data_IF_002130099917
#
_entry.id   IF_002130099917
#
_cell.length_a   1.000
_cell.length_b   1.000
_cell.length_c   1.000
_cell.angle_alpha   90.00
_cell.angle_beta   90.00
_cell.angle_gamma   90.00
#
_symmetry.space_group_name_H-M   'P 1'
#
loop_
_entity.id
_entity.type
_entity.pdbx_description
1 polymer ?
#
# COMPACT_ATOMS: atom_id res chain seq x y z
N UNK A 1 -19.34 -3.81 6.53
CA UNK A 1 -19.69 -4.19 5.50
C UNK A 1 -21.12 -5.27 5.08
N UNK A 2 -21.98 -6.23 5.48
CA UNK A 2 -22.48 -6.71 5.27
C UNK A 2 -23.82 -5.84 4.91
N UNK A 3 -23.81 -4.83 6.05
CA UNK A 3 -25.04 -3.80 5.41
C UNK A 3 -25.00 -3.00 4.54
N UNK A 4 -23.76 -2.97 3.85
CA UNK A 4 -23.79 -2.07 2.68
C UNK A 4 -23.84 -2.78 1.49
N UNK A 5 -23.19 -3.92 2.07
CA UNK A 5 -24.07 -4.89 0.29
C UNK A 5 -25.41 -5.47 0.46
N UNK A 6 -25.77 -6.08 1.41
CA UNK A 6 -27.30 -5.90 1.46
C UNK A 6 -28.53 -4.94 1.28
N UNK A 7 -27.59 -3.44 1.47
CA UNK A 7 -28.66 -2.51 1.19
C UNK A 7 -28.39 -2.22 -0.69
N UNK A 8 -27.09 -2.43 -0.81
CA UNK A 8 -27.08 -2.50 -2.73
C UNK A 8 -28.08 -3.24 -3.07
N UNK A 9 -27.96 -4.89 -2.64
CA UNK A 9 -29.41 -6.14 -3.30
C UNK A 9 -30.32 -5.76 -3.26
N UNK A 10 -30.72 -4.95 -1.61
CA UNK A 10 -31.98 -4.17 -1.75
C UNK A 10 -32.77 -3.63 -2.47
N UNK A 11 -31.38 -2.30 -3.19
CA UNK A 11 -32.26 -1.26 -3.71
C UNK A 11 -32.13 -2.15 -5.62
N UNK A 12 -31.22 -3.15 -5.59
CA UNK A 12 -31.38 -3.48 -7.11
C UNK A 12 -33.11 -4.50 -7.05
N UNK A 13 -33.61 -5.32 -5.85
CA UNK A 13 -34.32 -5.79 -5.66
C UNK A 13 -35.78 -4.07 -6.53
N UNK A 14 -35.52 -3.31 -5.73
CA UNK A 14 -36.91 -2.37 -5.76
C UNK A 14 -36.36 -1.76 -7.24
N UNK A 15 -35.43 -2.71 -8.09
CA UNK A 15 -35.13 -1.67 -9.26
C UNK A 15 -34.96 -0.61 -9.69
N UNK A 16 -34.05 -0.01 -8.32
CA UNK A 16 -32.82 0.95 -8.56
C UNK A 16 -31.25 0.89 -8.87
N UNK A 17 -31.12 1.72 -9.78
CA UNK A 17 -29.71 1.36 -10.27
C UNK A 17 -28.58 1.58 -9.03
N UNK A 18 -28.02 0.83 -8.40
CA UNK A 18 -26.62 1.20 -7.35
C UNK A 18 -25.58 -0.28 -7.74
N UNK A 19 -24.80 0.49 -7.02
CA UNK A 19 -23.38 -0.62 -6.81
C UNK A 19 -23.06 -0.15 -4.99
N UNK A 20 -21.68 -0.84 -4.57
CA UNK A 20 -21.31 -0.78 -3.61
C UNK A 20 -19.99 -0.56 -3.68
N UNK A 21 -19.15 0.28 -3.03
CA UNK A 21 -17.64 0.65 -2.99
C UNK A 21 -17.53 0.13 -1.55
N UNK A 22 -16.33 -1.18 -1.57
CA UNK A 22 -15.59 -1.15 -0.45
C UNK A 22 -14.01 -1.13 -0.59
N UNK A 23 -13.71 -1.90 0.33
CA UNK A 23 -11.80 -1.80 0.28
C UNK A 23 -11.95 -2.99 0.13
N UNK A 24 -10.46 -3.56 -0.28
CA UNK A 24 -9.55 -4.46 -1.02
C UNK A 24 -8.85 -4.93 0.43
N UNK A 25 -9.47 -6.12 1.09
CA UNK A 25 -8.64 -6.58 2.49
C UNK A 25 -7.34 -7.23 2.15
N UNK A 26 -6.46 -6.65 3.34
CA UNK A 26 -4.90 -6.94 3.47
C UNK A 26 -4.76 -8.29 3.78
N UNK A 27 -4.24 -9.21 2.71
CA UNK A 27 -3.70 -10.67 2.94
C UNK A 27 -3.45 -10.97 4.51
N UNK A 28 -2.57 -10.78 5.11
CA UNK A 28 -1.91 -11.39 6.42
C UNK A 28 -2.89 -11.42 7.26
N UNK A 29 -3.84 -10.66 7.35
CA UNK A 29 -5.04 -11.19 8.85
C UNK A 29 -5.90 -12.41 8.30
N UNK A 30 -5.71 -12.29 6.73
CA UNK A 30 -6.83 -13.70 6.59
C UNK A 30 -6.21 -15.10 6.96
N UNK A 31 -4.83 -15.10 7.14
CA UNK A 31 -4.25 -16.11 7.89
C UNK A 31 -3.75 -16.54 9.49
N UNK A 32 -4.57 -15.47 9.79
CA UNK A 32 -5.28 -15.36 11.49
C UNK A 32 -5.69 -15.55 11.69
N UNK A 33 -6.84 -14.59 12.27
CA UNK A 33 -8.40 -14.62 13.17
C UNK A 33 -8.89 -13.85 12.58
N UNK A 34 -8.94 -13.57 11.52
CA UNK A 34 -10.53 -12.27 10.53
C UNK A 34 -10.39 -13.21 9.31
N UNK A 35 -11.06 -14.00 9.62
CA UNK A 35 -12.29 -14.14 8.02
C UNK A 35 -13.24 -13.30 7.45
N UNK A 36 -13.81 -12.65 6.34
CA UNK A 36 -14.93 -12.32 5.77
C UNK A 36 -14.82 -10.74 5.84
N UNK A 37 -14.04 -10.14 4.98
CA UNK A 37 -14.01 -8.60 4.62
C UNK A 37 -15.05 -8.28 3.61
N UNK A 38 -15.21 -8.90 2.84
CA UNK A 38 -16.29 -9.59 1.73
C UNK A 38 -17.64 -9.30 2.00
N UNK A 39 -18.07 -9.60 2.81
CA UNK A 39 -19.41 -9.29 3.98
C UNK A 39 -19.57 -10.95 4.36
N UNK A 40 -20.80 -11.59 4.37
CA UNK A 40 -21.19 -12.42 5.02
C UNK A 40 -22.68 -13.14 4.99
N UNK A 41 -23.14 -14.38 4.74
CA UNK A 41 -24.20 -14.52 4.88
C UNK A 41 -24.59 -14.50 3.39
N UNK A 42 -25.68 -14.05 3.24
CA UNK A 42 -26.52 -13.67 1.90
C UNK A 42 -26.01 -12.13 1.28
N UNK A 43 -25.47 -11.87 1.96
CA UNK A 43 -24.76 -10.73 1.80
C UNK A 43 -23.00 -10.32 1.80
N UNK A 44 -23.02 -10.90 0.45
CA UNK A 44 -21.02 -10.97 0.16
C UNK A 44 -20.96 -10.31 -1.32
N UNK A 45 -20.14 -9.82 -1.07
CA UNK A 45 -19.45 -9.84 -2.60
C UNK A 45 -18.51 -10.75 -3.07
N UNK A 46 -18.54 -11.33 -4.51
CA UNK A 46 -18.04 -12.88 -5.09
C UNK A 46 -16.78 -12.22 -6.13
N UNK A 47 -15.53 -12.81 -6.30
CA UNK A 47 -15.61 -14.24 -5.78
C UNK A 47 -14.66 -13.93 -4.91
N UNK A 48 -15.03 -14.32 -3.52
CA UNK A 48 -14.46 -13.96 -1.96
C UNK A 48 -13.15 -14.69 -1.78
N UNK A 49 -12.96 -15.84 -2.60
CA UNK A 49 -11.11 -16.65 -2.42
C UNK A 49 -10.29 -15.57 -2.88
N UNK A 50 -10.78 -14.89 -4.01
CA UNK A 50 -9.59 -13.98 -4.93
C UNK A 50 -9.57 -12.74 -3.98
N UNK A 51 -10.75 -12.20 -3.45
CA UNK A 51 -10.54 -10.88 -3.13
C UNK A 51 -10.32 -10.65 -1.43
N UNK A 52 -10.14 -12.07 -0.89
CA UNK A 52 -9.38 -12.00 0.53
C UNK A 52 -8.30 -12.50 -0.22
N UNK A 53 -7.07 -12.62 -0.87
CA UNK A 53 -5.88 -13.41 -1.39
C UNK A 53 -5.21 -12.32 -2.41
N UNK A 54 -4.56 -12.72 -3.31
CA UNK A 54 -4.01 -11.41 -3.98
C UNK A 54 -4.71 -10.98 -4.91
N UNK A 55 -6.04 -11.36 -5.41
CA UNK A 55 -7.22 -10.10 -5.53
C UNK A 55 -6.37 -9.51 -7.70
N UNK A 56 -6.48 -8.29 -7.62
CA UNK A 56 -5.42 -7.91 -9.20
C UNK A 56 -4.30 -7.55 -8.76
N UNK A 57 -3.64 -7.57 -7.36
CA UNK A 57 -2.87 -7.70 -6.58
C UNK A 57 -2.14 -6.01 -6.37
N UNK A 58 -3.21 -5.15 -5.97
CA UNK A 58 -2.88 -3.66 -5.83
C UNK A 58 -2.06 -3.45 -4.56
N UNK A 59 -2.29 -4.78 -3.17
CA UNK A 59 -1.57 -4.43 -2.24
C UNK A 59 -0.26 -4.99 -2.82
N UNK A 60 0.28 -5.62 -3.48
CA UNK A 60 1.09 -6.17 -3.80
C UNK A 60 1.99 -4.83 -5.18
N UNK A 61 1.36 -4.46 -5.53
CA UNK A 61 1.82 -3.20 -6.21
C UNK A 61 2.53 -2.02 -5.20
N UNK A 62 1.56 -1.39 -4.08
CA UNK A 62 2.06 -0.92 -3.65
C UNK A 62 2.92 -1.26 -2.27
N UNK A 63 3.10 -2.21 -2.03
CA UNK A 63 4.33 -3.10 -1.02
C UNK A 63 5.69 -3.18 -2.04
N UNK A 64 5.38 -3.38 -3.59
CA UNK A 64 6.56 -2.87 -4.53
C UNK A 64 7.14 -1.61 -4.59
N UNK A 65 6.07 -0.88 -4.61
CA UNK A 65 6.43 0.71 -4.85
C UNK A 65 7.00 1.19 -3.47
N UNK A 66 6.45 0.66 -2.05
CA UNK A 66 6.93 1.51 -0.77
C UNK A 66 8.56 0.82 -0.42
N UNK A 67 8.88 -0.62 -0.84
CA UNK A 67 10.23 -0.83 -0.76
C UNK A 67 10.69 -0.59 -1.53
N UNK A 68 10.88 0.09 -2.90
CA UNK A 68 11.49 0.55 -3.96
C UNK A 68 12.02 1.74 -3.50
N UNK A 69 10.96 2.62 -2.61
CA UNK A 69 11.49 4.04 -1.86
C UNK A 69 12.48 3.69 -0.92
N UNK A 70 12.36 2.48 -0.19
CA UNK A 70 13.15 1.77 0.96
C UNK A 70 14.41 1.62 0.27
N UNK A 71 14.57 1.09 -0.93
CA UNK A 71 16.11 0.28 -1.42
C UNK A 71 16.53 1.66 -1.68
N UNK A 72 16.14 2.39 -2.63
CA UNK A 72 16.64 3.45 -3.08
C UNK A 72 17.08 5.07 -2.36
N UNK A 73 16.01 5.02 -1.10
CA UNK A 73 16.90 5.71 -0.17
C UNK A 73 18.07 5.18 0.87
N UNK A 74 17.96 3.91 0.75
CA UNK A 74 19.52 2.98 1.24
C UNK A 74 20.71 3.07 0.42
N UNK A 75 20.45 2.54 -1.12
CA UNK A 75 21.27 3.29 -1.66
C UNK A 75 21.81 4.27 -2.24
N UNK A 76 21.34 5.31 -2.09
CA UNK A 76 21.37 7.07 -2.43
C UNK A 76 22.39 7.00 -0.74
N UNK A 77 21.73 6.94 0.27
CA UNK A 77 23.07 6.73 1.45
C UNK A 77 24.23 5.85 1.02
N UNK A 78 24.37 5.10 0.74
CA UNK A 78 25.20 4.06 0.31
C UNK A 78 26.08 4.79 -1.44
N UNK A 79 25.57 5.07 -1.89
CA UNK A 79 26.45 5.61 -3.34
C UNK A 79 27.17 6.72 -2.76
N UNK A 80 27.32 7.79 -2.10
CA UNK A 80 27.95 8.99 -1.82
C UNK A 80 26.83 9.68 -1.08
N UNK A 81 25.98 9.76 -0.55
CA UNK A 81 24.38 10.31 0.00
C UNK A 81 24.70 11.90 -0.23
N UNK A 82 24.47 12.08 -1.50
CA UNK A 82 24.58 14.21 -1.70
C UNK A 82 23.36 15.11 -1.30
N UNK A 83 22.75 14.11 -0.83
CA UNK A 83 21.22 14.74 0.27
C UNK A 83 21.66 14.69 1.71
N UNK A 84 23.09 14.12 1.97
CA UNK A 84 23.26 14.17 3.35
C UNK A 84 22.47 13.87 4.45
N UNK A 85 21.25 12.72 4.09
CA UNK A 85 20.88 11.93 4.66
C UNK A 85 21.27 11.39 6.00
N UNK A 86 20.63 11.68 7.39
CA UNK A 86 20.87 10.74 8.82
C UNK A 86 20.19 9.79 8.42
N UNK A 87 21.40 8.70 8.49
CA UNK A 87 20.70 7.31 8.60
C UNK A 87 19.72 6.89 10.09
N UNK A 88 20.06 8.05 10.95
CA UNK A 88 18.94 7.69 12.52
C UNK A 88 18.03 8.52 12.11
N UNK A 89 17.64 9.44 10.98
CA UNK A 89 16.35 10.08 10.65
C UNK A 89 15.81 9.96 9.35
N UNK A 90 15.83 8.69 8.92
CA UNK A 90 15.38 7.93 8.09
C UNK A 90 13.95 7.90 8.77
N UNK A 91 12.49 7.93 8.46
CA UNK A 91 11.23 8.19 8.42
C UNK A 91 10.53 6.99 7.74
N UNK A 92 10.97 6.74 6.39
CA UNK A 92 11.12 5.76 5.94
C UNK A 92 10.76 4.09 6.22
N UNK A 93 9.95 3.48 6.36
CA UNK A 93 10.08 2.21 6.91
C UNK A 93 9.74 1.01 5.48
N UNK A 94 9.85 -0.31 5.70
CA UNK A 94 9.68 -1.41 4.81
C UNK A 94 8.13 -1.67 5.31
N UNK A 95 7.50 -2.10 4.12
CA UNK A 95 6.65 -2.89 4.03
C UNK A 95 6.35 -4.48 3.62
N UNK A 96 5.46 -5.36 4.21
CA UNK A 96 5.25 -6.59 3.29
C UNK A 96 3.50 -6.57 4.04
N UNK A 97 2.95 -7.58 3.38
CA UNK A 97 1.20 -7.68 3.49
C UNK A 97 0.87 -8.73 4.66
N UNK A 98 1.85 -8.43 5.60
CA UNK A 98 1.84 -10.05 6.40
C UNK A 98 1.60 -10.20 7.99
N UNK A 99 1.44 -10.58 8.70
CA UNK A 99 1.18 -10.48 10.65
C UNK A 99 2.62 -11.05 11.03
N UNK A 100 3.99 -10.31 10.31
CA UNK A 100 4.70 -10.62 11.11
C UNK A 100 5.60 -9.47 12.32
N UNK A 101 5.11 -10.39 13.28
CA UNK A 101 5.66 -9.30 14.78
C UNK A 101 6.99 -8.75 14.63
N UNK A 102 8.13 -10.16 14.11
CA UNK A 102 9.53 -9.78 14.28
C UNK A 102 10.25 -9.08 13.95
N UNK A 103 9.48 -8.25 12.78
CA UNK A 103 10.04 -7.49 11.75
C UNK A 103 9.54 -5.83 12.20
N UNK A 104 9.04 -5.80 13.14
CA UNK A 104 8.65 -4.45 13.97
C UNK A 104 9.95 -3.77 14.65
N UNK A 105 11.16 -3.68 14.92
CA UNK A 105 12.25 -3.38 15.38
C UNK A 105 13.45 -4.22 14.43
N UNK A 106 14.18 -3.69 13.21
CA UNK A 106 15.46 -4.50 12.98
C UNK A 106 16.40 -3.34 12.62
N UNK A 107 17.79 -3.95 12.78
CA UNK A 107 18.72 -3.34 11.89
C UNK A 107 18.85 -3.75 10.60
N UNK A 108 18.88 -3.03 9.80
CA UNK A 108 19.58 -3.44 8.53
C UNK A 108 20.99 -3.06 7.84
N UNK A 109 21.69 -3.48 6.99
CA UNK A 109 22.71 -2.81 6.14
C UNK A 109 24.14 -3.59 6.91
N UNK A 110 23.89 -4.56 7.82
CA UNK A 110 24.93 -4.46 8.41
C UNK A 110 25.75 -5.80 7.67
N UNK A 111 26.72 -6.17 7.41
CA UNK A 111 28.00 -7.04 6.79
C UNK A 111 29.17 -6.42 6.52
N UNK A 112 29.73 -6.35 5.22
CA UNK A 112 30.87 -6.15 4.81
C UNK A 112 30.85 -4.14 4.05
N UNK A 113 31.42 -3.84 3.62
CA UNK A 113 31.85 -2.75 3.26
C UNK A 113 30.76 -2.70 1.76
N UNK A 114 30.18 -3.63 0.97
CA UNK A 114 29.97 -3.53 -0.08
C UNK A 114 27.75 -3.61 0.24
N UNK A 115 27.75 -3.93 1.93
CA UNK A 115 26.15 -4.26 1.80
C UNK A 115 25.68 -2.85 2.49
N UNK A 116 25.96 -2.14 2.64
CA UNK A 116 25.35 -1.12 3.17
C UNK A 116 25.82 -0.23 4.05
N UNK A 117 25.01 0.90 4.65
CA UNK A 117 25.35 1.19 6.14
C UNK A 117 24.29 1.07 7.10
N UNK A 118 24.65 0.51 8.16
CA UNK A 118 23.71 0.24 9.22
C UNK A 118 22.86 1.42 9.85
N UNK A 119 22.15 0.90 9.78
CA UNK A 119 20.80 1.40 10.64
C UNK A 119 19.48 0.67 10.80
N UNK A 120 18.94 1.39 12.54
CA UNK A 120 17.72 0.84 12.43
C UNK A 120 16.45 1.01 11.50
N UNK A 121 15.64 0.08 11.51
CA UNK A 121 14.70 -0.21 10.62
C UNK A 121 13.50 -0.54 11.20
N UNK A 122 12.06 -1.08 10.30
CA UNK A 122 11.37 -1.25 10.53
C UNK A 122 10.35 -1.89 9.47
N UNK A 123 9.31 -3.21 9.65
CA UNK A 123 8.39 -3.60 9.07
C UNK A 123 7.21 -2.94 9.40
N UNK A 124 6.73 -2.13 8.71
CA UNK A 124 4.55 -2.16 8.78
C UNK A 124 4.01 -2.96 7.69
N UNK A 125 2.51 -3.33 8.07
CA UNK A 125 1.59 -3.86 7.26
C UNK A 125 1.85 -3.12 6.22
N UNK A 126 1.41 -3.76 4.92
CA UNK A 126 1.29 -2.97 3.53
C UNK A 126 0.27 -1.84 3.32
N UNK A 127 -0.71 -2.09 4.19
CA UNK A 127 -1.93 -1.09 3.92
C UNK A 127 -2.04 0.05 4.53
N UNK A 128 -0.78 -0.41 6.04
CA UNK A 128 -0.94 1.04 6.67
C UNK A 128 0.23 2.54 5.92
N UNK A 129 1.10 1.30 4.65
CA UNK A 129 1.98 2.36 3.55
C UNK A 129 1.31 3.61 3.55
N UNK A 130 1.78 5.03 3.23
CA UNK A 130 0.98 5.95 3.11
C UNK A 130 1.13 6.03 1.38
N UNK A 131 1.66 5.35 0.73
CA UNK A 131 1.41 5.24 -0.50
C UNK A 131 -0.29 4.31 -0.79
N UNK A 132 -0.50 3.86 0.47
CA UNK A 132 -1.83 3.00 -0.03
C UNK A 132 -2.68 4.40 0.24
N UNK A 133 -2.60 4.86 1.44
CA UNK A 133 -3.10 6.48 1.58
C UNK A 133 -3.48 7.63 0.27
N UNK A 134 -2.27 7.44 -0.20
CA UNK A 134 -1.61 8.12 -1.52
C UNK A 134 -3.05 7.63 -2.90
N UNK A 135 -2.62 6.19 -3.15
CA UNK A 135 -3.41 6.03 -4.14
C UNK A 135 -4.82 5.12 -3.85
N UNK A 136 -5.93 5.48 -2.46
CA UNK A 136 -6.82 5.89 -2.02
C UNK A 136 -7.63 7.13 -1.93
N UNK A 137 -6.37 7.99 -2.72
CA UNK A 137 -7.16 10.04 -2.45
C UNK A 137 -6.49 10.67 -3.44
N UNK A 138 -5.60 9.88 -4.90
CA UNK A 138 -5.48 10.24 -5.85
C UNK A 138 -6.44 10.34 -6.91
N UNK A 139 -6.99 11.40 -7.71
CA UNK A 139 -7.92 11.55 -8.50
C UNK A 139 -7.56 11.06 -9.96
N UNK A 140 -5.97 11.41 -9.69
CA UNK A 140 -5.44 10.63 -11.59
C UNK A 140 -4.22 10.39 -11.11
N UNK A 141 -3.64 9.97 -12.48
CA UNK A 141 -2.48 9.48 -12.60
C UNK A 141 -0.96 10.58 -12.32
N UNK A 142 -1.37 11.74 -12.44
CA UNK A 142 -0.66 13.52 -12.78
C UNK A 142 -0.47 13.40 -10.84
N UNK A 143 -2.05 13.73 -10.06
CA UNK A 143 -2.13 13.59 -8.95
C UNK A 143 -1.28 12.78 -8.20
N UNK A 144 -1.68 11.39 -8.77
CA UNK A 144 -0.83 10.38 -7.94
C UNK A 144 1.02 10.43 -7.60
N UNK A 145 1.44 10.83 -8.71
CA UNK A 145 2.60 11.71 -8.90
C UNK A 145 3.01 13.10 -7.87
N UNK A 146 2.13 13.63 -8.03
CA UNK A 146 2.14 14.76 -7.02
C UNK A 146 2.50 14.46 -5.96
N UNK A 147 1.79 13.66 -5.20
CA UNK A 147 1.67 13.36 -3.80
C UNK A 147 2.48 12.36 -3.27
N UNK A 148 3.33 11.56 -4.43
CA UNK A 148 3.93 10.57 -4.08
C UNK A 148 5.21 11.58 -4.47
N UNK A 149 5.75 12.57 -4.54
CA UNK A 149 6.91 13.88 -5.04
C UNK A 149 6.50 14.42 -3.35
N UNK A 150 5.34 13.74 -2.50
CA UNK A 150 5.49 15.17 -1.28
C UNK A 150 5.57 14.08 -0.13
N UNK A 151 6.13 12.93 -0.30
CA UNK A 151 6.57 12.41 0.73
C UNK A 151 7.42 12.70 1.51
N UNK A 152 7.70 12.99 2.88
CA UNK A 152 8.69 12.99 3.68
C UNK A 152 9.44 11.60 3.73
N UNK A 153 10.63 11.22 3.57
CA UNK A 153 11.41 10.25 4.03
C UNK A 153 12.21 10.19 5.08
N UNK A 154 12.83 11.40 5.38
CA UNK A 154 13.86 11.28 6.22
C UNK A 154 14.74 13.23 6.33
N UNK A 155 15.05 13.00 7.35
CA UNK A 155 16.10 14.65 7.36
C UNK A 155 17.43 14.39 7.16
N UNK A 156 17.97 15.35 7.13
CA UNK A 156 19.27 15.36 6.33
C UNK A 156 20.06 15.79 8.09
N UNK A 157 21.83 15.79 8.11
CA UNK A 157 21.78 15.99 9.36
C UNK A 157 21.94 17.67 9.67
N UNK A 158 21.48 18.47 9.09
CA UNK A 158 21.13 19.85 8.99
C UNK A 158 19.68 20.11 9.66
N UNK A 159 18.76 18.91 9.77
CA UNK A 159 17.28 18.61 10.35
C UNK A 159 16.29 18.95 9.04
N UNK A 160 17.28 19.37 7.77
CA UNK A 160 16.16 19.77 6.99
C UNK A 160 15.08 18.40 6.30
N UNK A 161 13.89 18.50 6.31
CA UNK A 161 13.34 17.60 5.49
C UNK A 161 13.83 16.80 3.92
N UNK A 162 13.55 15.68 3.65
CA UNK A 162 14.09 15.28 2.56
C UNK A 162 13.34 14.35 2.06
N UNK A 163 12.37 15.17 0.66
CA UNK A 163 11.35 14.55 0.11
C UNK A 163 11.50 13.60 -0.96
N UNK A 164 10.59 12.50 -1.38
CA UNK A 164 10.88 11.35 -1.96
C UNK A 164 11.02 12.13 -3.57
N UNK A 165 10.98 13.04 -3.74
CA UNK A 165 11.01 13.85 -5.42
C UNK A 165 12.69 13.64 -5.32
N UNK A 166 13.33 14.21 -4.35
CA UNK A 166 14.66 14.34 -4.69
C UNK A 166 15.53 13.30 -4.75
N UNK A 167 14.98 12.18 -4.91
CA UNK A 167 15.60 10.76 -4.74
C UNK A 167 15.10 10.41 -6.51
N UNK A 168 14.73 11.21 -7.19
CA UNK A 168 14.27 11.18 -8.64
C UNK A 168 13.24 9.57 -8.60
N UNK A 169 12.58 9.06 -8.13
CA UNK A 169 11.67 7.73 -7.89
C UNK A 169 10.82 8.25 -8.57
N UNK A 170 10.28 9.19 -8.69
CA UNK A 170 8.20 8.83 -8.84
C UNK A 170 7.69 8.62 -9.86
N UNK A 171 8.48 8.43 -11.26
CA UNK A 171 8.09 8.20 -12.72
C UNK A 171 8.13 6.35 -12.12
N UNK A 172 9.05 6.04 -11.56
CA UNK A 172 9.38 4.47 -11.32
C UNK A 172 8.20 4.14 -10.67
N UNK A 173 7.97 4.99 -9.20
CA UNK A 173 6.93 4.25 -8.01
C UNK A 173 5.07 4.32 -9.12
N UNK A 174 5.56 5.50 -9.91
CA UNK A 174 3.97 5.69 -10.51
C UNK A 174 4.00 4.27 -11.37
N UNK A 175 4.72 4.13 -12.24
CA UNK A 175 4.43 2.90 -13.07
C UNK A 175 4.35 1.41 -12.32
N UNK A 176 4.68 1.41 -11.37
CA UNK A 176 4.21 0.49 -10.33
C UNK A 176 2.85 0.23 -10.14
N UNK A 177 2.40 1.46 -9.82
CA UNK A 177 1.02 1.88 -9.28
C UNK A 177 -0.12 1.61 -10.35
N UNK A 178 0.82 1.86 -11.68
CA UNK A 178 -0.70 2.00 -12.76
C UNK A 178 -1.71 1.71 -12.74
N UNK A 179 -1.23 -0.19 -12.79
CA UNK A 179 -2.72 -1.13 -13.03
C UNK A 179 -3.26 -0.63 -11.58
N UNK A 180 -2.81 -0.54 -10.34
CA UNK A 180 -3.50 -0.90 -9.14
C UNK A 180 -4.52 0.50 -9.05
N UNK A 181 -4.08 1.72 -9.91
CA UNK A 181 -4.94 3.31 -9.72
C UNK A 181 -6.35 2.48 -10.70
N UNK A 182 -6.23 1.31 -11.36
CA UNK A 182 -7.41 0.88 -11.47
C UNK A 182 -8.24 1.00 -10.52
N UNK A 183 -9.93 0.99 -10.64
CA UNK A 183 -11.03 0.08 -9.73
C UNK A 183 -11.09 -1.26 -10.24
N UNK A 184 -11.39 -1.93 -9.31
CA UNK A 184 -11.64 -3.55 -9.24
C UNK A 184 -12.96 -3.54 -9.58
N UNK A 185 -13.85 -3.82 -10.78
CA UNK A 185 -15.21 -4.67 -10.67
C UNK A 185 -15.46 -6.14 -10.65
N UNK A 186 -16.43 -6.29 -9.30
CA UNK A 186 -16.76 -7.38 -8.79
C UNK A 186 -18.47 -6.88 -8.93
N UNK A 187 -18.96 -8.10 -8.24
CA UNK A 187 -20.15 -8.31 -7.40
C UNK A 187 -20.62 -9.03 -6.46
N UNK A 188 -21.81 -8.20 -6.02
CA UNK A 188 -22.73 -9.08 -5.15
C UNK A 188 -23.38 -10.41 -5.45
N UNK A 189 -23.68 -11.35 -4.22
CA UNK A 189 -24.28 -12.78 -4.91
C UNK A 189 -25.64 -12.98 -5.60
N UNK A 190 -26.18 -11.46 -5.49
CA UNK A 190 -27.46 -11.18 -6.05
C UNK A 190 -26.95 -10.44 -7.67
N UNK A 191 -26.10 -10.47 -8.07
CA UNK A 191 -25.57 -9.72 -9.85
C UNK A 191 -25.52 -8.27 -9.41
N UNK A 192 -25.35 -7.63 -8.61
CA UNK A 192 -25.42 -6.11 -8.31
C UNK A 192 -23.59 -5.61 -8.72
N UNK A 193 -23.32 -4.79 -9.79
CA UNK A 193 -21.75 -4.10 -9.44
C UNK A 193 -21.22 -3.60 -8.25
N UNK A 194 -19.95 -4.08 -7.65
CA UNK A 194 -19.41 -3.65 -6.35
C UNK A 194 -17.52 -3.54 -7.18
N UNK A 195 -17.26 -2.24 -6.44
CA UNK A 195 -15.77 -1.57 -6.85
C UNK A 195 -15.06 -2.23 -4.79
N UNK A 196 -14.15 -2.94 -5.43
CA UNK A 196 -13.42 -3.34 -4.54
C UNK A 196 -12.21 -2.97 -4.40
#
# INVERSE_FOLDING_TARGET
TCTAIGLTQALGKMGKRAMVCLREPSLGPTFGIKGGAAGGGYAQVVPMEDINLHFTGDIHAVGTAHNLLAAVIDNHIFQGNELDIDPKRVLWRRVMDMNDRQLRNIVVGLGGPGDGVARESAFDITVASEIMAILCLAEDMEDLKHRLGQMLVAYNRNKQPVFARELGVIGSLAVLLKDALKPNLVQTLEGQPAFV
#
